data_IF_255431278024
#
_entry.id   IF_255431278024
#
_cell.length_a   1.000
_cell.length_b   1.000
_cell.length_c   1.000
_cell.angle_alpha   90.00
_cell.angle_beta   90.00
_cell.angle_gamma   90.00
#
_symmetry.space_group_name_H-M   'P 1'
#
loop_
_entity.id
_entity.type
_entity.pdbx_description
1 polymer ?
#
# COMPACT_ATOMS: atom_id res chain seq x y z
N UNK A 1 35.56 -1.40 15.34
CA UNK A 1 34.56 -1.13 15.54
C UNK A 1 33.19 -1.66 14.85
N UNK A 2 32.01 -2.53 14.76
CA UNK A 2 31.24 -3.01 13.99
C UNK A 2 30.03 -2.37 13.50
N UNK A 3 29.64 -2.38 12.61
CA UNK A 3 28.58 -1.58 11.94
C UNK A 3 27.50 -1.72 12.92
N UNK A 4 26.27 -0.80 12.73
CA UNK A 4 25.23 -0.82 13.47
C UNK A 4 24.46 -2.13 12.88
N UNK A 5 23.57 -2.87 14.26
CA UNK A 5 22.27 -3.87 13.69
C UNK A 5 21.64 -3.58 12.91
N UNK A 6 20.97 -3.78 11.93
CA UNK A 6 19.50 -4.02 11.11
C UNK A 6 18.99 -4.83 10.85
N UNK A 7 17.64 -4.44 11.01
CA UNK A 7 17.05 -5.85 10.70
C UNK A 7 17.13 -6.50 9.25
N UNK A 8 16.76 -7.81 9.70
CA UNK A 8 17.16 -9.05 8.95
C UNK A 8 16.56 -8.86 7.51
N UNK A 9 16.33 -9.34 6.36
CA UNK A 9 16.17 -8.45 5.56
C UNK A 9 14.39 -9.17 5.49
N UNK A 10 14.36 -10.39 5.85
CA UNK A 10 13.22 -11.09 5.88
C UNK A 10 12.18 -10.74 7.13
N UNK A 11 12.35 -9.88 8.02
CA UNK A 11 12.07 -8.75 8.30
C UNK A 11 11.79 -7.28 8.19
N UNK A 12 12.87 -6.68 7.60
CA UNK A 12 13.36 -5.30 7.20
C UNK A 12 11.80 -5.21 5.86
N UNK A 13 11.07 -4.17 6.40
CA UNK A 13 9.92 -3.56 5.48
C UNK A 13 10.21 -2.63 4.24
N UNK A 14 11.40 -1.93 4.59
CA UNK A 14 11.77 -0.88 3.88
C UNK A 14 11.17 0.45 4.03
N UNK A 15 10.43 0.45 5.54
CA UNK A 15 9.66 1.87 5.62
C UNK A 15 10.75 2.92 5.96
N UNK A 16 12.32 2.55 5.79
CA UNK A 16 13.29 4.16 5.48
C UNK A 16 13.36 5.00 6.47
N UNK A 17 12.85 4.73 7.79
CA UNK A 17 12.57 5.11 8.90
C UNK A 17 14.52 5.48 9.28
N UNK A 18 15.02 4.00 9.05
CA UNK A 18 16.75 4.32 9.88
C UNK A 18 17.29 5.09 8.51
N UNK A 19 17.23 5.22 7.57
CA UNK A 19 17.36 6.30 6.43
C UNK A 19 17.38 7.67 6.94
N UNK A 20 16.15 7.74 7.05
CA UNK A 20 15.46 9.30 7.46
C UNK A 20 15.84 9.84 8.66
N UNK A 21 16.35 8.93 9.79
CA UNK A 21 16.68 9.31 11.26
C UNK A 21 18.19 9.28 11.11
N UNK A 22 18.68 9.37 10.36
CA UNK A 22 20.44 8.87 10.52
C UNK A 22 20.79 10.22 10.86
N UNK A 23 21.53 10.60 11.41
CA UNK A 23 22.03 12.11 11.90
C UNK A 23 23.21 12.47 11.07
N UNK A 24 23.58 11.46 10.40
CA UNK A 24 25.07 11.58 9.49
C UNK A 24 24.48 11.28 8.38
N UNK A 25 23.42 11.09 7.83
CA UNK A 25 22.91 10.98 6.44
C UNK A 25 22.94 9.70 6.03
N UNK A 26 24.22 8.71 7.08
CA UNK A 26 25.30 7.42 6.63
C UNK A 26 24.34 6.22 5.85
N UNK A 27 22.94 6.44 6.05
CA UNK A 27 22.69 5.40 5.18
C UNK A 27 21.25 5.46 4.23
N UNK A 28 21.64 4.52 3.16
CA UNK A 28 21.21 4.92 2.07
C UNK A 28 20.17 4.05 1.82
N UNK A 29 18.65 3.70 1.22
CA UNK A 29 17.73 2.91 0.60
C UNK A 29 18.58 2.66 -0.56
N UNK A 30 18.58 1.57 -0.92
CA UNK A 30 19.38 0.99 -2.28
C UNK A 30 18.65 -0.43 -2.89
N UNK A 31 18.21 -0.61 -4.02
CA UNK A 31 17.58 -1.62 -4.57
C UNK A 31 18.76 -2.93 -4.67
N UNK A 32 17.70 -3.36 -3.82
CA UNK A 32 18.45 -5.42 -3.69
C UNK A 32 18.15 -5.80 -4.98
N UNK A 33 18.83 -7.81 -5.53
CA UNK A 33 18.46 -8.27 -6.84
C UNK A 33 17.25 -8.56 -7.16
N UNK A 34 16.37 -8.66 -6.22
CA UNK A 34 14.55 -8.62 -6.30
C UNK A 34 14.21 -6.89 -6.88
N UNK A 35 14.92 -5.95 -6.51
CA UNK A 35 14.33 -4.85 -6.78
C UNK A 35 13.66 -4.01 -5.65
N UNK A 36 13.82 -4.64 -4.34
CA UNK A 36 13.15 -3.67 -2.72
C UNK A 36 14.30 -3.32 -2.71
N UNK A 37 13.90 -2.10 -1.70
CA UNK A 37 14.88 -0.86 -1.19
C UNK A 37 14.87 -1.45 0.71
N UNK A 38 16.51 -1.73 -0.22
CA UNK A 38 17.01 -2.18 1.87
C UNK A 38 18.17 -0.46 1.90
N UNK A 39 18.22 -0.83 3.70
CA UNK A 39 19.19 0.02 4.04
C UNK A 39 20.59 -0.46 3.45
N UNK A 40 21.32 0.25 3.41
CA UNK A 40 22.91 0.21 3.22
C UNK A 40 23.46 1.25 3.94
N UNK A 41 24.51 0.76 4.84
CA UNK A 41 25.24 1.85 5.64
C UNK A 41 26.40 2.24 4.78
N UNK A 42 26.93 3.36 4.68
CA UNK A 42 27.91 4.14 4.40
C UNK A 42 29.14 4.32 5.31
N UNK A 43 30.33 4.98 4.66
CA UNK A 43 31.12 5.28 5.37
C UNK A 43 31.41 6.55 6.58
N UNK A 44 30.62 7.18 6.65
CA UNK A 44 30.09 8.59 7.21
C UNK A 44 29.50 8.09 8.96
N UNK A 45 28.81 6.60 8.91
CA UNK A 45 28.48 5.88 9.92
C UNK A 45 29.37 6.13 10.94
N UNK A 46 28.68 7.11 12.21
CA UNK A 46 29.52 7.15 13.25
C UNK A 46 28.94 6.15 14.44
N UNK A 47 28.23 5.21 14.25
CA UNK A 47 27.87 4.03 15.11
C UNK A 47 27.02 4.14 16.38
N UNK A 48 26.44 5.35 15.93
CA UNK A 48 25.44 5.47 17.41
C UNK A 48 23.99 4.86 17.10
N UNK A 49 23.58 3.80 16.76
CA UNK A 49 22.62 2.76 16.78
C UNK A 49 21.58 3.84 17.00
N UNK A 50 21.43 5.16 17.01
CA UNK A 50 19.67 5.43 16.37
C UNK A 50 19.10 4.65 15.38
N UNK A 51 19.55 4.54 14.54
CA UNK A 51 19.00 3.54 13.17
C UNK A 51 18.24 1.81 14.23
N UNK A 52 18.88 1.37 14.74
CA UNK A 52 18.52 0.74 15.56
C UNK A 52 17.38 0.82 16.60
N UNK A 53 17.50 1.86 16.93
CA UNK A 53 16.37 2.62 18.06
C UNK A 53 15.23 2.71 17.66
N UNK A 54 15.15 3.39 16.21
CA UNK A 54 13.82 3.38 15.77
C UNK A 54 13.53 2.70 14.59
N UNK A 55 14.04 1.69 14.43
CA UNK A 55 13.65 0.60 14.11
C UNK A 55 11.96 0.12 14.00
N UNK A 56 11.28 0.01 12.91
CA UNK A 56 9.86 -0.89 13.65
C UNK A 56 10.26 -2.64 13.79
N UNK A 57 10.92 -2.98 12.85
CA UNK A 57 11.17 -4.60 12.60
C UNK A 57 11.72 -4.65 14.24
N UNK A 58 12.65 -3.68 14.92
CA UNK A 58 13.17 -4.31 16.19
C UNK A 58 12.81 -3.90 17.24
N UNK A 59 11.41 -3.31 17.31
CA UNK A 59 10.55 -2.54 18.77
C UNK A 59 9.33 -3.53 18.53
N UNK A 60 8.85 -4.35 19.64
CA UNK A 60 7.64 -4.38 20.21
C UNK A 60 6.38 -3.49 19.65
N UNK A 61 5.15 -3.91 19.31
CA UNK A 61 4.26 -2.88 19.06
C UNK A 61 3.23 -2.56 20.85
N UNK A 62 3.00 -1.88 20.71
CA UNK A 62 1.94 -1.45 21.72
C UNK A 62 0.66 -1.58 21.11
N UNK A 63 -0.10 -2.68 22.15
CA UNK A 63 -1.79 -3.11 21.84
C UNK A 63 -2.32 -2.02 22.21
N UNK A 64 -3.13 -1.45 21.11
CA UNK A 64 -4.38 -0.30 20.94
C UNK A 64 -6.01 -0.99 21.38
N UNK A 65 -6.21 -0.20 21.67
CA UNK A 65 -7.60 -0.54 21.85
C UNK A 65 -8.91 -0.85 20.64
N UNK A 66 -9.37 -1.90 20.80
CA UNK A 66 -10.24 -2.44 19.80
C UNK A 66 -11.16 -1.13 18.86
N UNK A 67 -10.85 -1.10 17.52
CA UNK A 67 -11.26 -0.11 16.13
C UNK A 67 -12.55 -0.22 16.36
N UNK A 68 -13.22 0.42 16.05
CA UNK A 68 -14.89 1.20 15.32
C UNK A 68 -14.29 0.62 14.68
N UNK A 69 -15.44 0.21 13.96
CA UNK A 69 -15.78 -0.62 12.58
C UNK A 69 -16.76 -0.05 11.45
N UNK A 70 -16.69 0.33 10.03
CA UNK A 70 -17.43 0.91 9.58
C UNK A 70 -17.26 0.40 8.01
N UNK A 71 -18.61 0.48 7.92
CA UNK A 71 -18.99 0.74 6.16
C UNK A 71 -19.59 1.56 5.76
N UNK A 72 -18.37 2.36 4.80
CA UNK A 72 -18.66 3.82 4.41
C UNK A 72 -18.50 4.25 3.11
N UNK A 73 -19.06 5.12 2.28
CA UNK A 73 -19.15 5.68 0.93
C UNK A 73 -19.33 7.19 0.84
N UNK A 74 -18.82 7.61 0.06
CA UNK A 74 -18.95 9.29 -0.28
C UNK A 74 -19.80 9.74 -0.41
N UNK A 75 -20.86 11.12 0.03
CA UNK A 75 -22.06 11.20 -0.13
C UNK A 75 -22.52 11.80 -2.18
N UNK A 76 -20.98 12.13 -2.55
CA UNK A 76 -21.04 12.52 -3.97
C UNK A 76 -20.83 11.24 -4.64
N UNK A 77 -21.77 10.78 -5.04
CA UNK A 77 -21.39 9.63 -6.41
C UNK A 77 -19.90 9.84 -7.39
N UNK A 78 -19.85 11.02 -7.83
CA UNK A 78 -18.48 11.51 -9.03
C UNK A 78 -17.81 11.27 -7.97
N UNK A 79 -17.61 11.48 -7.15
CA UNK A 79 -16.03 11.33 -6.34
C UNK A 79 -15.92 9.87 -5.81
N UNK A 80 -16.90 9.16 -5.49
CA UNK A 80 -16.83 7.98 -5.15
C UNK A 80 -16.63 6.88 -6.41
N UNK A 81 -16.79 7.69 -7.60
CA UNK A 81 -16.32 7.08 -9.05
C UNK A 81 -15.00 7.05 -9.29
N UNK A 82 -14.86 7.85 -9.11
CA UNK A 82 -13.36 8.17 -9.43
C UNK A 82 -12.52 7.53 -7.93
N UNK A 83 -12.76 6.89 -7.00
CA UNK A 83 -12.14 6.57 -6.44
C UNK A 83 -12.24 4.89 -6.10
N UNK A 84 -10.76 4.85 -5.57
CA UNK A 84 -10.77 3.25 -5.40
C UNK A 84 -11.55 2.28 -4.75
N UNK A 85 -12.12 2.58 -3.63
CA UNK A 85 -13.66 2.04 -3.28
C UNK A 85 -14.39 2.62 -3.27
N UNK A 86 -15.19 3.25 -1.89
CA UNK A 86 -15.95 3.86 -1.49
C UNK A 86 -15.41 5.21 -1.34
N UNK A 87 -14.60 6.10 -1.63
CA UNK A 87 -14.17 7.52 -1.92
C UNK A 87 -14.08 7.98 -0.40
N UNK A 88 -13.74 6.94 0.51
CA UNK A 88 -13.43 7.30 2.04
C UNK A 88 -11.85 8.51 2.30
N UNK A 89 -10.92 7.55 1.36
CA UNK A 89 -9.59 8.63 1.12
C UNK A 89 -9.64 9.87 0.47
N UNK A 90 -10.33 9.91 -0.48
CA UNK A 90 -10.86 11.22 -1.20
C UNK A 90 -11.29 12.65 0.06
N UNK A 91 -12.35 11.82 1.16
CA UNK A 91 -12.91 12.65 1.99
C UNK A 91 -12.63 13.05 3.30
N UNK A 92 -11.06 12.48 3.60
CA UNK A 92 -10.51 12.34 4.44
C UNK A 92 -9.37 13.63 4.02
N UNK A 93 -9.04 13.53 2.61
CA UNK A 93 -7.80 14.01 1.84
C UNK A 93 -8.33 15.67 1.96
N UNK A 94 -9.42 15.95 1.43
CA UNK A 94 -10.11 16.93 1.14
C UNK A 94 -10.11 18.18 2.01
N UNK A 95 -11.08 17.46 3.67
CA UNK A 95 -10.99 17.85 4.87
C UNK A 95 -9.72 18.45 5.24
N UNK A 96 -8.70 18.23 4.83
CA UNK A 96 -7.68 17.94 5.71
C UNK A 96 -6.56 19.23 4.30
N UNK A 97 -6.92 19.03 3.31
CA UNK A 97 -6.68 20.38 2.67
C UNK A 97 -7.72 21.59 2.17
N UNK A 98 -8.88 21.35 3.07
CA UNK A 98 -9.53 22.79 3.12
C UNK A 98 -9.09 23.75 3.90
N UNK A 99 -8.98 22.29 5.23
CA UNK A 99 -7.90 23.26 6.74
C UNK A 99 -6.74 23.81 6.37
N UNK A 100 -6.70 23.88 4.89
CA UNK A 100 -5.23 24.26 4.48
C UNK A 100 -3.66 23.60 5.23
N UNK A 101 -3.62 22.55 5.17
CA UNK A 101 -2.87 21.47 5.43
C UNK A 101 -2.75 20.47 4.33
N UNK A 102 -1.39 19.78 4.45
CA UNK A 102 -0.65 18.85 3.41
C UNK A 102 -1.21 17.22 3.60
N UNK A 103 -1.41 16.32 2.45
CA UNK A 103 -1.27 15.29 1.98
C UNK A 103 -0.40 14.39 1.72
N UNK A 104 0.41 13.75 2.23
CA UNK A 104 1.27 12.92 1.87
C UNK A 104 0.65 11.25 1.80
N UNK A 105 0.76 11.49 0.06
CA UNK A 105 0.52 10.03 -0.44
C UNK A 105 1.40 9.41 -1.11
N UNK A 106 0.98 8.27 -1.80
CA UNK A 106 1.67 7.15 -3.25
C UNK A 106 1.35 7.73 -4.31
N UNK A 107 1.94 7.94 -4.69
CA UNK A 107 1.13 8.73 -6.45
C UNK A 107 2.95 7.96 -7.55
N UNK A 108 1.91 8.02 -8.89
CA UNK A 108 2.84 7.52 -10.21
C UNK A 108 3.89 8.35 -10.33
N UNK A 109 4.54 8.98 -11.09
CA UNK A 109 5.62 10.02 -11.55
C UNK A 109 5.52 9.76 -12.68
N UNK A 110 6.19 10.34 -13.23
CA UNK A 110 6.45 10.74 -15.29
C UNK A 110 7.64 9.40 -15.60
N UNK A 111 7.82 8.76 -14.41
CA UNK A 111 9.15 7.72 -14.51
C UNK A 111 8.66 6.33 -14.56
N UNK A 112 7.06 6.64 -14.18
CA UNK A 112 6.08 5.44 -13.48
C UNK A 112 7.09 4.90 -12.83
N UNK A 113 7.16 5.44 -11.82
CA UNK A 113 7.93 5.13 -10.55
C UNK A 113 7.16 5.35 -9.35
N UNK A 114 6.55 3.98 -8.18
CA UNK A 114 5.69 4.89 -7.40
C UNK A 114 6.45 5.06 -6.25
N UNK A 115 6.26 6.86 -6.12
CA UNK A 115 6.79 7.15 -4.60
C UNK A 115 5.78 8.31 -4.22
N UNK A 116 6.29 8.47 -2.77
CA UNK A 116 5.22 8.91 -1.67
C UNK A 116 5.22 10.52 -2.11
N UNK A 117 4.46 11.41 -2.09
CA UNK A 117 4.31 12.46 -2.54
C UNK A 117 3.75 13.70 -2.10
N UNK A 118 4.04 14.84 -1.24
CA UNK A 118 2.94 15.94 -0.80
C UNK A 118 1.97 16.43 -2.08
N UNK A 119 1.08 16.43 -1.64
CA UNK A 119 -0.33 17.60 -2.22
C UNK A 119 -0.68 18.42 -1.28
N UNK A 120 -1.24 19.59 -1.76
CA UNK A 120 -1.71 20.92 -1.71
C UNK A 120 -2.97 21.50 -1.73
N UNK A 121 -3.19 20.90 -2.56
CA UNK A 121 -4.85 21.21 -3.27
C UNK A 121 -5.63 19.89 -3.51
N UNK A 122 -6.76 20.35 -4.34
CA UNK A 122 -7.80 19.31 -4.73
C UNK A 122 -7.21 18.52 -6.34
N UNK A 123 -6.49 19.95 -7.12
CA UNK A 123 -6.17 18.95 -8.17
C UNK A 123 -5.53 17.78 -8.59
N UNK A 124 -4.22 18.10 -7.50
CA UNK A 124 -3.08 17.41 -7.21
C UNK A 124 -3.29 16.16 -6.48
N UNK A 125 -5.07 16.44 -5.74
CA UNK A 125 -5.27 14.88 -5.22
C UNK A 125 -5.62 13.49 -6.20
N UNK A 126 -5.74 13.80 -7.20
CA UNK A 126 -5.85 12.90 -8.05
C UNK A 126 -5.00 11.81 -8.33
N UNK A 127 -3.52 12.34 -8.03
CA UNK A 127 -3.21 11.47 -7.83
C UNK A 127 -1.99 10.21 -7.09
N UNK A 128 -3.10 10.71 -6.47
CA UNK A 128 -3.17 9.98 -4.67
C UNK A 128 -3.96 9.00 -4.72
N UNK A 129 -5.27 9.50 -5.73
CA UNK A 129 -6.04 8.15 -5.66
C UNK A 129 -6.02 6.98 -6.18
N UNK A 130 -6.44 5.99 -6.04
CA UNK A 130 -6.90 4.32 -5.59
C UNK A 130 -5.54 3.46 -5.52
N UNK A 131 -5.56 2.44 -5.66
CA UNK A 131 -4.66 1.66 -5.06
C UNK A 131 -2.96 1.68 -6.02
N UNK A 132 -1.80 1.83 -5.39
CA UNK A 132 -0.69 1.25 -5.84
C UNK A 132 0.21 -0.18 -5.22
N UNK A 133 0.07 -0.77 -5.78
CA UNK A 133 0.56 -2.52 -5.20
C UNK A 133 1.91 -2.66 -4.75
N UNK A 134 2.70 -1.69 -5.78
CA UNK A 134 4.11 -1.28 -5.66
C UNK A 134 4.49 -0.84 -4.37
N UNK A 135 5.73 -1.56 -4.19
CA UNK A 135 6.35 -0.61 -2.62
C UNK A 135 6.64 0.42 -2.90
N UNK A 136 6.02 1.98 -2.45
CA UNK A 136 6.70 3.45 -3.05
C UNK A 136 7.98 3.71 -2.28
N UNK A 137 8.51 4.33 -2.95
CA UNK A 137 9.87 5.23 -2.54
C UNK A 137 9.57 6.19 -1.37
N UNK A 138 9.82 6.16 -0.65
CA UNK A 138 10.08 7.04 0.56
C UNK A 138 10.50 8.37 0.45
N UNK A 139 11.92 8.08 -0.32
CA UNK A 139 12.98 9.50 -0.45
C UNK A 139 12.97 10.34 1.03
N UNK A 140 12.51 11.40 1.05
CA UNK A 140 12.92 12.56 1.93
C UNK A 140 11.73 12.75 2.71
N UNK A 141 9.89 11.97 2.24
CA UNK A 141 8.91 11.94 2.31
C UNK A 141 8.56 12.37 4.60
N UNK A 142 9.30 11.40 5.10
CA UNK A 142 9.91 11.85 6.45
C UNK A 142 9.70 13.18 7.21
N UNK A 143 11.14 13.66 6.20
CA UNK A 143 11.45 14.36 7.01
C UNK A 143 11.42 16.21 6.39
N UNK A 144 9.94 15.46 5.34
CA UNK A 144 9.03 16.38 4.95
C UNK A 144 7.91 16.88 5.25
N UNK A 145 7.28 15.58 6.20
CA UNK A 145 6.34 15.94 6.91
C UNK A 145 6.81 16.21 8.32
N UNK A 146 7.85 16.26 9.05
CA UNK A 146 8.37 17.11 10.04
C UNK A 146 8.71 18.05 9.72
N UNK A 147 9.01 18.89 8.48
CA UNK A 147 9.38 19.94 8.39
C UNK A 147 7.55 21.14 8.46
N UNK A 148 6.85 20.34 7.82
CA UNK A 148 5.36 21.08 7.90
C UNK A 148 5.09 21.03 9.41
N UNK A 149 4.98 19.90 9.80
CA UNK A 149 4.90 20.20 11.57
C UNK A 149 5.30 20.97 12.08
N UNK A 150 6.30 21.40 12.09
CA UNK A 150 7.64 22.34 12.70
C UNK A 150 7.04 23.72 12.31
N UNK A 151 6.39 23.85 11.21
CA UNK A 151 6.07 24.56 10.30
C UNK A 151 4.37 24.85 11.38
N UNK A 152 3.92 24.59 11.78
CA UNK A 152 2.39 24.29 12.77
C UNK A 152 1.81 24.02 11.63
N UNK A 153 1.83 23.07 10.29
CA UNK A 153 0.83 22.73 9.29
C UNK A 153 0.15 21.72 9.74
N UNK A 154 -1.00 21.01 9.60
CA UNK A 154 -1.99 20.13 9.67
C UNK A 154 -1.72 18.98 8.41
N UNK A 155 -0.73 18.20 8.88
CA UNK A 155 -0.51 17.03 7.87
C UNK A 155 -1.76 15.62 8.17
N UNK A 156 -1.65 15.12 7.12
CA UNK A 156 -1.78 13.95 6.69
C UNK A 156 -1.40 13.13 6.35
N UNK A 157 -1.03 12.20 6.47
CA UNK A 157 0.18 10.88 6.12
C UNK A 157 -0.31 9.72 5.94
N UNK A 158 -0.58 8.94 4.78
CA UNK A 158 -1.14 7.95 4.21
C UNK A 158 0.12 6.99 3.61
N UNK A 159 -0.44 5.76 3.99
CA UNK A 159 0.97 4.44 3.62
C UNK A 159 -0.03 3.29 3.96
N UNK A 160 0.86 2.16 4.04
CA UNK A 160 0.81 0.84 4.60
C UNK A 160 1.03 1.20 5.85
N UNK A 161 0.81 -0.11 7.01
CA UNK A 161 0.90 0.30 8.54
C UNK A 161 2.67 -0.05 8.79
N UNK A 162 3.13 -0.53 7.87
CA UNK A 162 4.64 -0.29 8.00
C UNK A 162 5.56 1.15 7.89
N UNK A 163 4.92 1.96 7.03
CA UNK A 163 5.36 3.10 6.68
C UNK A 163 5.19 4.08 8.12
N UNK A 164 3.68 3.71 8.18
CA UNK A 164 3.31 4.59 9.01
C UNK A 164 3.51 4.28 10.44
N UNK A 165 4.17 3.48 10.79
CA UNK A 165 4.84 3.08 11.89
C UNK A 165 6.15 3.77 11.94
N UNK A 166 6.86 3.59 11.14
CA UNK A 166 8.13 4.09 10.19
C UNK A 166 8.38 6.00 10.91
N UNK A 167 7.48 6.54 10.11
CA UNK A 167 6.87 7.79 10.82
C UNK A 167 6.96 8.08 12.19
N UNK A 168 6.07 7.23 12.58
CA UNK A 168 5.98 7.55 14.05
C UNK A 168 7.40 7.18 14.73
N UNK A 169 7.73 6.12 14.64
CA UNK A 169 9.78 5.66 15.36
C UNK A 169 10.67 6.76 14.81
N UNK A 170 10.43 7.51 13.47
CA UNK A 170 11.43 8.66 13.21
C UNK A 170 11.19 9.75 13.72
N UNK A 171 9.81 10.08 14.45
CA UNK A 171 9.14 11.35 14.79
C UNK A 171 10.05 11.31 16.15
N UNK A 172 9.48 10.28 16.74
CA UNK A 172 9.91 10.42 18.50
C UNK A 172 8.54 10.34 19.38
N UNK A 173 7.81 10.88 18.40
CA UNK A 173 6.20 11.28 19.29
C UNK A 173 5.21 11.27 18.13
N UNK A 174 3.74 11.35 18.65
CA UNK A 174 2.64 11.72 18.52
C UNK A 174 2.23 12.86 18.06
N UNK A 175 2.56 13.63 16.99
CA UNK A 175 2.00 15.33 16.97
C UNK A 175 0.43 15.75 17.07
N UNK A 176 0.07 16.56 17.49
CA UNK A 176 -1.23 16.47 17.67
C UNK A 176 -2.19 16.74 15.96
N UNK A 177 -1.18 17.86 15.45
CA UNK A 177 -1.41 18.20 13.79
C UNK A 177 -1.02 17.24 12.67
N UNK A 178 -0.96 15.63 12.90
CA UNK A 178 -0.28 14.32 12.29
C UNK A 178 -1.74 13.65 11.99
N UNK A 179 -2.47 14.04 11.33
CA UNK A 179 -3.64 12.68 11.21
C UNK A 179 -2.80 11.31 10.17
N UNK A 180 -3.00 10.23 10.65
CA UNK A 180 -2.28 9.38 10.12
C UNK A 180 -3.93 7.94 9.60
N UNK A 181 -3.29 7.84 7.97
CA UNK A 181 -4.30 6.73 7.69
C UNK A 181 -3.44 5.54 7.37
N UNK A 182 -4.28 4.43 7.70
CA UNK A 182 -2.99 3.07 7.42
C UNK A 182 -4.11 2.41 6.33
N UNK A 183 -3.58 1.52 5.66
CA UNK A 183 -4.15 0.26 4.33
C UNK A 183 -4.12 -0.98 5.32
N UNK A 184 -5.25 -1.63 4.87
CA UNK A 184 -5.19 -3.01 5.13
C UNK A 184 -4.36 -3.40 4.11
N UNK A 185 -3.29 -3.97 4.53
CA UNK A 185 -2.43 -4.38 3.50
C UNK A 185 -2.22 -6.03 3.18
N UNK A 186 -2.27 -6.19 1.77
CA UNK A 186 -1.51 -7.57 1.73
C UNK A 186 -0.61 -7.57 1.25
N UNK A 187 0.43 -6.89 1.55
CA UNK A 187 1.71 -6.80 0.39
C UNK A 187 2.35 -6.20 -0.16
N UNK A 188 3.30 -5.86 -0.97
CA UNK A 188 3.65 -4.67 -1.81
C UNK A 188 4.83 -5.22 -2.60
N UNK A 189 4.62 -5.43 -4.08
CA UNK A 189 4.93 -5.45 -5.03
C UNK A 189 6.86 -5.03 -5.51
N UNK A 190 7.20 -6.01 -5.98
CA UNK A 190 8.70 -5.28 -6.48
C UNK A 190 8.95 -3.72 -7.42
N UNK A 191 9.65 -2.93 -6.62
CA UNK A 191 10.04 -1.75 -7.54
C UNK A 191 10.51 -2.52 -9.15
N UNK A 192 11.32 -3.21 -8.60
CA UNK A 192 12.39 -3.86 -9.97
C UNK A 192 11.35 -4.72 -11.06
N UNK A 193 10.55 -5.37 -10.63
CA UNK A 193 9.54 -6.40 -11.00
C UNK A 193 8.68 -5.11 -12.12
N UNK A 194 8.36 -4.04 -11.15
CA UNK A 194 7.15 -3.05 -12.22
C UNK A 194 8.16 -2.44 -13.50
N UNK A 195 9.57 -2.16 -12.67
CA UNK A 195 9.91 -1.42 -14.28
C UNK A 195 10.09 -2.33 -15.15
N UNK A 196 10.93 -3.11 -15.07
CA UNK A 196 10.66 -4.55 -16.01
C UNK A 196 9.39 -4.38 -16.56
N UNK A 197 8.21 -4.52 -16.31
CA UNK A 197 7.28 -4.89 -16.69
C UNK A 197 6.60 -3.55 -17.50
N UNK A 198 6.83 -2.03 -16.83
CA UNK A 198 7.01 -1.26 -17.99
C UNK A 198 7.93 -1.35 -19.16
N UNK A 199 9.06 -1.29 -18.76
CA UNK A 199 10.01 -1.46 -19.85
C UNK A 199 9.46 -2.60 -21.18
N UNK A 200 8.83 -3.79 -20.79
CA UNK A 200 8.07 -4.88 -22.06
C UNK A 200 7.23 -3.89 -22.51
N UNK A 201 5.97 -3.76 -21.70
CA UNK A 201 4.96 -2.85 -22.34
C UNK A 201 5.56 -1.94 -23.46
N UNK A 202 6.33 -0.85 -22.89
CA UNK A 202 7.08 0.19 -23.79
C UNK A 202 7.65 -0.65 -24.97
N UNK A 203 8.22 -1.27 -24.75
CA UNK A 203 9.13 -2.27 -26.40
C UNK A 203 7.92 -3.09 -26.93
N UNK A 204 6.96 -3.72 -26.19
CA UNK A 204 6.09 -4.12 -27.26
C UNK A 204 4.85 -3.43 -28.01
N UNK A 205 4.50 -1.65 -27.46
CA UNK A 205 4.01 -1.08 -28.14
C UNK A 205 4.88 0.60 -28.45
N UNK A 206 6.04 -0.02 -28.53
CA UNK A 206 7.26 1.25 -29.19
C UNK A 206 6.97 2.56 -28.89
N UNK A 207 6.53 2.88 -27.53
CA UNK A 207 5.79 3.96 -26.80
C UNK A 207 6.11 4.07 -25.19
N UNK A 208 6.66 4.96 -24.98
CA UNK A 208 6.39 5.25 -23.70
C UNK A 208 5.44 4.95 -22.78
N UNK A 209 5.20 4.19 -21.58
CA UNK A 209 4.22 4.79 -20.53
C UNK A 209 4.14 6.09 -19.96
N UNK A 210 2.94 6.27 -19.85
CA UNK A 210 3.27 7.95 -19.10
C UNK A 210 2.06 8.14 -18.02
N UNK A 211 0.94 6.79 -17.63
CA UNK A 211 -0.19 7.09 -16.80
C UNK A 211 -0.65 5.32 -16.68
N UNK A 212 -0.66 5.27 -15.39
CA UNK A 212 -0.97 3.77 -15.03
C UNK A 212 -2.48 3.86 -14.22
N UNK A 213 -3.33 3.32 -14.49
CA UNK A 213 -4.57 2.80 -13.28
C UNK A 213 -4.45 1.93 -12.99
N UNK A 214 -3.99 0.72 -11.53
CA UNK A 214 -3.96 -0.16 -10.85
C UNK A 214 -4.87 -1.21 -11.06
N UNK A 215 -6.38 -0.61 -10.51
CA UNK A 215 -7.62 -0.68 -10.29
C UNK A 215 -8.74 0.67 -11.25
N UNK A 216 -8.93 0.48 -12.06
CA UNK A 216 -10.18 1.59 -12.97
C UNK A 216 -10.86 0.07 -12.63
N UNK A 217 -12.22 1.60 -12.59
CA UNK A 217 -14.13 1.29 -12.57
C UNK A 217 -14.33 1.71 -13.70
N UNK A 218 -15.04 0.54 -14.79
CA UNK A 218 -15.46 0.93 -15.58
C UNK A 218 -17.06 0.31 -15.48
N UNK A 219 -18.11 1.44 -16.04
CA UNK A 219 -19.41 1.25 -16.11
C UNK A 219 -19.46 0.31 -16.58
N UNK A 220 -20.82 -0.55 -15.77
CA UNK A 220 -21.24 -2.01 -16.54
C UNK A 220 -20.38 -3.30 -16.69
N UNK A 221 -19.33 -2.68 -15.82
CA UNK A 221 -17.93 -4.50 -15.37
C UNK A 221 -18.32 -4.50 -14.21
N UNK A 222 -17.84 -5.40 -13.78
CA UNK A 222 -17.83 -6.65 -12.38
C UNK A 222 -16.49 -5.93 -12.04
N UNK A 223 -15.34 -6.25 -12.85
CA UNK A 223 -14.09 -6.51 -12.32
C UNK A 223 -13.09 -5.26 -12.56
N UNK A 224 -12.73 -5.36 -11.63
CA UNK A 224 -11.47 -3.84 -11.78
C UNK A 224 -10.55 -4.24 -12.69
N UNK A 225 -10.16 -3.02 -13.77
CA UNK A 225 -8.91 -2.80 -14.80
C UNK A 225 -7.60 -2.60 -14.58
N UNK A 226 -6.77 -2.95 -14.62
CA UNK A 226 -5.47 -2.90 -15.13
C UNK A 226 -5.04 -1.91 -15.97
N UNK A 227 -5.12 -0.14 -16.24
CA UNK A 227 -4.53 -0.07 -17.71
C UNK A 227 -3.51 0.96 -17.55
N UNK A 228 -3.01 1.00 -18.96
CA UNK A 228 -1.68 1.86 -18.83
C UNK A 228 -1.83 2.48 -20.37
N UNK A 229 -1.34 4.01 -20.24
CA UNK A 229 -1.48 5.00 -20.86
C UNK A 229 -0.24 5.18 -21.35
N UNK A 230 -0.40 5.14 -23.04
CA UNK A 230 0.83 5.17 -23.69
C UNK A 230 1.15 6.71 -24.75
N UNK A 231 2.33 7.41 -24.75
CA UNK A 231 2.83 8.45 -25.42
C UNK A 231 2.26 8.55 -26.79
N UNK A 232 1.24 9.99 -27.00
CA UNK A 232 1.14 9.85 -28.52
C UNK A 232 -0.55 9.00 -28.90
N UNK A 233 -0.93 8.23 -27.41
CA UNK A 233 -1.96 7.56 -27.42
C UNK A 233 -1.73 6.22 -27.79
N UNK A 234 -2.50 5.20 -27.28
CA UNK A 234 -2.94 3.81 -27.19
C UNK A 234 -3.15 3.25 -25.88
N UNK A 235 -3.28 2.70 -25.56
CA UNK A 235 -3.80 1.98 -23.98
C UNK A 235 -3.63 0.47 -24.34
N UNK A 236 -2.65 0.08 -23.00
CA UNK A 236 -3.28 -1.32 -22.72
C UNK A 236 -4.09 -1.18 -21.49
N UNK A 237 -5.19 -2.30 -21.46
CA UNK A 237 -6.36 -2.76 -20.66
C UNK A 237 -6.83 -3.81 -20.60
N UNK A 238 -6.23 -4.67 -19.52
CA UNK A 238 -6.93 -6.19 -18.80
C UNK A 238 -7.75 -6.21 -17.54
N UNK A 239 -8.84 -7.03 -17.19
CA UNK A 239 -8.74 -7.35 -15.77
C UNK A 239 -8.15 -7.52 -15.48
N UNK A 240 -8.14 -6.89 -14.00
CA UNK A 240 -6.73 -7.34 -12.73
C UNK A 240 -6.29 -8.98 -12.97
N UNK A 241 -7.24 -9.78 -12.64
CA UNK A 241 -7.02 -11.14 -12.51
C UNK A 241 -6.46 -11.85 -14.11
N UNK A 242 -6.37 -10.87 -15.17
CA UNK A 242 -5.83 -11.62 -16.21
C UNK A 242 -4.23 -11.22 -16.67
N UNK A 243 -4.67 -10.25 -16.03
CA UNK A 243 -2.60 -8.54 -16.16
C UNK A 243 -1.54 -9.58 -15.02
N UNK A 244 -0.76 -9.36 -16.12
CA UNK A 244 0.74 -9.85 -15.33
C UNK A 244 0.86 -9.89 -14.06
N UNK A 245 0.60 -8.34 -14.00
CA UNK A 245 0.64 -7.58 -12.45
C UNK A 245 -0.28 -8.47 -11.37
N UNK A 246 -1.25 -8.23 -11.69
CA UNK A 246 -2.63 -8.42 -10.94
C UNK A 246 -2.40 -10.16 -10.55
N UNK A 247 -1.75 -10.78 -11.37
CA UNK A 247 -1.50 -12.73 -11.55
C UNK A 247 -1.05 -12.89 -10.58
N UNK A 248 0.26 -11.77 -10.54
CA UNK A 248 1.79 -12.27 -10.06
C UNK A 248 1.88 -11.21 -8.07
N UNK A 249 0.21 -10.51 -8.44
CA UNK A 249 0.03 -10.02 -6.86
C UNK A 249 -0.76 -11.48 -6.11
N UNK A 250 -1.69 -11.59 -6.93
CA UNK A 250 -2.70 -12.99 -6.39
C UNK A 250 -1.90 -13.91 -5.57
N UNK A 251 -0.63 -14.78 -7.18
CA UNK A 251 -0.21 -15.71 -6.48
C UNK A 251 0.88 -15.74 -5.65
N UNK A 252 1.51 -14.18 -5.11
CA UNK A 252 1.64 -13.99 -4.04
C UNK A 252 3.63 -14.20 -4.07
N UNK A 253 3.87 -14.38 -5.89
CA UNK A 253 5.28 -14.32 -6.34
C UNK A 253 6.18 -13.02 -6.13
N UNK A 254 5.42 -12.11 -6.15
CA UNK A 254 6.07 -10.77 -6.36
C UNK A 254 6.34 -10.12 -5.03
N UNK A 255 5.56 -10.38 -3.76
CA UNK A 255 5.72 -9.88 -2.41
C UNK A 255 6.78 -9.43 -2.38
N UNK A 256 7.10 -8.75 -1.53
CA UNK A 256 8.47 -8.38 -0.33
C UNK A 256 8.80 -9.32 0.43
N UNK A 257 9.64 -9.78 0.59
CA UNK A 257 10.21 -11.08 2.07
C UNK A 257 8.96 -10.45 3.07
N UNK A 258 9.64 -9.46 4.06
CA UNK A 258 9.02 -9.20 4.63
C UNK A 258 7.32 -9.24 5.32
N UNK A 259 6.58 -9.42 4.16
CA UNK A 259 5.21 -9.04 3.68
C UNK A 259 4.72 -10.74 4.55
N UNK A 260 5.45 -11.40 3.70
CA UNK A 260 5.09 -12.63 4.31
C UNK A 260 4.98 -13.48 5.81
N UNK A 261 5.72 -12.00 6.85
CA UNK A 261 5.66 -12.73 8.34
C UNK A 261 5.12 -11.13 8.72
N UNK A 262 4.66 -10.62 8.21
CA UNK A 262 4.41 -9.17 8.28
C UNK A 262 3.50 -9.10 9.83
N UNK A 263 3.96 -8.39 10.34
CA UNK A 263 3.41 -7.90 12.19
C UNK A 263 2.64 -7.13 12.44
N UNK A 264 1.70 -6.51 11.12
CA UNK A 264 0.85 -5.68 10.76
C UNK A 264 -0.02 -6.43 10.50
N UNK A 265 -0.03 -7.40 9.74
CA UNK A 265 -1.48 -8.02 9.36
C UNK A 265 -2.15 -8.91 10.35
N UNK A 266 -2.84 -7.75 11.65
CA UNK A 266 -3.81 -7.94 12.47
C UNK A 266 -4.48 -6.51 12.82
N UNK A 267 -5.49 -6.98 13.46
CA UNK A 267 -6.62 -6.11 14.04
C UNK A 267 -6.08 -4.98 14.76
N UNK A 268 -4.59 -4.93 15.53
CA UNK A 268 -3.92 -3.58 16.38
C UNK A 268 -3.11 -3.01 15.31
N UNK A 269 -4.45 -2.15 15.06
CA UNK A 269 -4.12 -0.73 13.68
C UNK A 269 -2.99 0.17 14.40
N UNK A 270 -2.20 0.84 13.53
CA UNK A 270 -1.09 2.10 13.87
C UNK A 270 -1.23 3.66 13.39
N UNK A 271 -2.19 3.48 12.58
CA UNK A 271 -2.90 4.62 12.28
C UNK A 271 -3.97 5.41 13.19
N UNK A 272 -4.47 6.49 12.98
CA UNK A 272 -5.85 6.80 13.59
C UNK A 272 -6.57 6.58 13.05
N UNK A 273 -6.88 6.23 11.31
CA UNK A 273 -7.64 5.31 10.83
C UNK A 273 -7.05 4.21 9.97
N UNK A 274 -7.88 3.37 9.51
CA UNK A 274 -7.56 2.26 8.97
C UNK A 274 -8.45 2.22 7.54
N UNK A 275 -8.24 2.07 6.41
CA UNK A 275 -8.55 1.84 5.19
C UNK A 275 -8.58 0.73 4.56
N UNK A 276 -9.63 0.13 4.11
CA UNK A 276 -9.68 -0.89 3.12
C UNK A 276 -10.87 -0.77 2.27
N UNK A 277 -11.38 -2.66 1.11
CA UNK A 277 -12.41 -2.41 0.66
C UNK A 277 -13.36 -3.32 1.54
N UNK A 278 -14.61 -3.08 2.09
CA UNK A 278 -15.75 -3.61 2.10
C UNK A 278 -16.52 -4.20 1.09
N UNK A 279 -16.90 -5.75 1.32
CA UNK A 279 -17.86 -6.40 0.32
C UNK A 279 -18.14 -7.80 0.96
N UNK A 280 -19.82 -8.06 0.96
CA UNK A 280 -20.58 -9.25 1.00
C UNK A 280 -21.30 -8.67 2.66
N UNK A 281 -21.22 -7.46 2.30
CA UNK A 281 -23.02 -7.00 2.96
C UNK A 281 -24.28 -7.38 3.49
N UNK A 282 -24.43 -7.98 2.38
CA UNK A 282 -25.74 -8.66 1.80
C UNK A 282 -26.52 -7.97 0.76
N UNK A 283 -28.09 -8.38 0.44
CA UNK A 283 -28.38 -8.37 -0.91
C UNK A 283 -28.75 -6.96 -0.66
N UNK A 284 -29.12 -6.14 1.04
CA UNK A 284 -29.77 -4.97 0.96
C UNK A 284 -28.53 -3.70 0.43
N UNK A 285 -27.26 -4.05 0.07
CA UNK A 285 -26.10 -3.11 -0.37
C UNK A 285 -25.63 -3.39 -1.60
N UNK A 286 -26.12 -4.90 -2.13
CA UNK A 286 -25.56 -4.93 -3.56
C UNK A 286 -25.54 -3.62 -4.18
N UNK A 287 -26.53 -2.77 -4.77
CA UNK A 287 -26.07 -1.62 -5.28
C UNK A 287 -24.84 -0.66 -5.05
N UNK A 288 -24.85 -0.64 -4.02
CA UNK A 288 -23.72 0.33 -3.02
C UNK A 288 -22.49 -0.43 -3.34
N UNK A 289 -22.79 -1.80 -3.22
CA UNK A 289 -21.00 -2.40 -2.96
C UNK A 289 -20.86 -2.52 -5.12
N UNK A 290 -21.58 -2.48 -5.93
CA UNK A 290 -21.58 -2.61 -7.12
C UNK A 290 -20.25 -1.18 -7.59
N UNK A 291 -21.05 -0.29 -6.83
CA UNK A 291 -20.26 1.76 -6.40
C UNK A 291 -19.25 1.29 -5.70
N UNK A 292 -18.81 0.37 -5.00
CA UNK A 292 -17.84 0.39 -4.36
C UNK A 292 -18.25 1.17 -2.97
N UNK A 293 -17.59 0.36 -1.94
CA UNK A 293 -17.72 0.81 -0.39
C UNK A 293 -16.64 0.30 0.06
N UNK A 294 -16.03 1.18 0.93
CA UNK A 294 -14.53 1.15 1.89
C UNK A 294 -15.31 0.55 3.10
N UNK A 295 -14.19 -0.20 4.07
CA UNK A 295 -13.46 -0.32 4.81
C UNK A 295 -13.28 0.83 5.74
N UNK A 296 -14.03 1.20 6.84
CA UNK A 296 -12.94 2.30 7.97
C UNK A 296 -12.89 1.66 9.19
N UNK A 297 -11.64 1.35 9.64
CA UNK A 297 -11.57 1.20 10.94
C UNK A 297 -11.21 2.77 11.65
N UNK A 298 -11.76 3.00 13.11
CA UNK A 298 -11.20 4.54 13.69
C UNK A 298 -10.48 3.54 15.10
N UNK A 299 -9.36 4.49 14.75
CA UNK A 299 -7.93 3.33 15.88
C UNK A 299 -8.03 4.59 16.91
N UNK A 300 -8.05 5.57 17.09
CA UNK A 300 -8.04 6.69 17.83
C UNK A 300 -8.61 7.94 18.35
N UNK A 301 -8.69 8.35 18.89
CA UNK A 301 -9.36 9.79 19.64
C UNK A 301 -9.69 11.09 18.44
N UNK A 302 -8.47 11.14 17.87
CA UNK A 302 -8.45 11.79 16.70
C UNK A 302 -8.50 11.36 15.29
N UNK A 303 -8.62 9.94 15.21
CA UNK A 303 -9.35 9.12 14.32
C UNK A 303 -10.93 9.57 14.35
N UNK A 304 -11.62 9.13 15.37
CA UNK A 304 -13.16 9.58 15.68
C UNK A 304 -13.23 11.33 15.42
N UNK A 305 -12.48 12.30 15.78
CA UNK A 305 -12.84 13.56 15.53
C UNK A 305 -12.88 13.98 13.72
N UNK A 306 -11.92 13.51 13.19
CA UNK A 306 -11.66 13.47 11.95
C UNK A 306 -12.93 12.44 11.18
N UNK A 307 -13.42 11.34 11.49
CA UNK A 307 -14.67 10.53 11.02
C UNK A 307 -15.73 11.51 10.93
N UNK A 308 -15.97 11.86 12.53
CA UNK A 308 -17.58 12.98 12.50
C UNK A 308 -17.38 13.94 11.42
N UNK A 309 -16.71 14.22 11.01
CA UNK A 309 -16.30 15.58 10.33
C UNK A 309 -16.79 15.57 8.88
N UNK A 310 -16.70 14.00 8.59
CA UNK A 310 -16.38 13.71 6.89
C UNK A 310 -17.84 13.66 6.29
N UNK A 311 -17.80 14.14 5.22
CA UNK A 311 -19.17 13.97 4.21
C UNK A 311 -19.18 12.50 3.80
N UNK A 312 -19.50 11.14 4.72
CA UNK A 312 -19.66 9.82 4.14
C UNK A 312 -21.40 9.18 4.84
N UNK A 313 -21.71 8.60 3.84
CA UNK A 313 -22.58 7.48 4.14
C UNK A 313 -21.84 6.28 5.39
N UNK A 314 -22.48 5.84 6.68
CA UNK A 314 -21.88 5.16 7.72
C UNK A 314 -22.55 3.85 8.18
N UNK A 315 -22.43 2.93 7.86
CA UNK A 315 -23.15 1.90 8.92
C UNK A 315 -21.97 1.08 10.09
N UNK A 316 -22.22 1.29 10.95
CA UNK A 316 -21.65 0.74 11.86
C UNK A 316 -21.35 -1.22 11.33
N UNK A 317 -20.43 -1.78 11.57
CA UNK A 317 -20.29 -3.17 11.29
C UNK A 317 -19.24 -4.07 12.44
N UNK A 318 -18.95 -4.98 12.45
CA UNK A 318 -18.01 -5.88 13.26
C UNK A 318 -16.75 -6.19 12.95
N UNK A 319 -16.08 -6.16 13.50
CA UNK A 319 -14.51 -6.42 13.20
C UNK A 319 -14.54 -8.12 12.31
N UNK A 320 -15.58 -9.36 13.17
CA UNK A 320 -15.78 -10.43 11.99
C UNK A 320 -16.21 -9.87 10.72
N UNK A 321 -17.11 -9.19 10.30
CA UNK A 321 -17.65 -8.72 9.26
C UNK A 321 -16.78 -8.27 8.18
N UNK A 322 -15.50 -7.53 9.12
CA UNK A 322 -13.87 -6.85 8.28
C UNK A 322 -13.30 -7.69 7.90
N UNK A 323 -12.97 -9.18 9.30
CA UNK A 323 -11.96 -9.86 8.74
C UNK A 323 -12.53 -10.64 7.61
N UNK A 324 -13.46 -10.58 7.61
CA UNK A 324 -14.56 -11.99 6.41
C UNK A 324 -13.81 -11.36 5.07
N UNK A 325 -14.03 -10.01 4.88
CA UNK A 325 -13.54 -9.85 3.51
C UNK A 325 -11.94 -9.10 3.54
N UNK A 326 -11.25 -9.40 4.73
CA UNK A 326 -10.13 -8.87 4.46
C UNK A 326 -9.00 -9.66 5.35
N UNK A 327 -8.03 -10.70 4.41
CA UNK A 327 -7.42 -11.42 5.49
C UNK A 327 -6.24 -10.95 5.81
N UNK A 328 -5.57 -10.00 5.23
CA UNK A 328 -5.11 -8.95 6.16
C UNK A 328 -5.02 -8.43 7.39
N UNK A 329 -6.38 -8.17 7.51
CA UNK A 329 -6.55 -8.39 9.16
C UNK A 329 -6.63 -9.54 10.28
N UNK A 330 -6.32 -10.22 9.42
CA UNK A 330 -5.94 -12.16 10.02
C UNK A 330 -4.64 -12.38 10.15
N UNK A 331 -3.95 -12.61 8.98
CA UNK A 331 -2.79 -13.40 9.06
C UNK A 331 -1.80 -12.78 7.85
N UNK A 332 -0.50 -12.77 7.41
CA UNK A 332 0.14 -12.28 6.44
C UNK A 332 -0.04 -13.19 5.26
N UNK A 333 -0.15 -12.72 4.30
CA UNK A 333 0.23 -13.86 3.04
C UNK A 333 1.03 -14.88 3.22
N UNK A 334 0.73 -15.65 2.91
CA UNK A 334 2.05 -17.10 2.77
C UNK A 334 2.77 -16.35 1.15
N UNK A 335 4.07 -17.15 1.28
CA UNK A 335 4.77 -16.92 0.26
C UNK A 335 4.74 -18.26 -0.41
N UNK A 336 4.64 -17.74 -2.00
CA UNK A 336 4.61 -18.63 -3.01
C UNK A 336 5.91 -19.59 -2.82
N UNK A 337 5.65 -21.08 -2.85
CA UNK A 337 6.92 -22.05 -2.59
C UNK A 337 7.87 -21.46 -4.02
N UNK A 338 7.54 -20.99 -5.23
CA UNK A 338 8.13 -20.94 -6.20
C UNK A 338 9.14 -19.64 -6.07
N UNK A 339 9.06 -18.59 -5.18
CA UNK A 339 8.95 -17.22 -5.02
C UNK A 339 10.83 -17.09 -5.35
N UNK A 340 11.35 -17.80 -4.36
CA UNK A 340 12.77 -17.57 -4.71
C UNK A 340 13.06 -17.88 -6.37
N UNK A 341 12.77 -19.27 -6.68
CA UNK A 341 12.87 -19.81 -7.93
C UNK A 341 12.85 -18.37 -9.29
N UNK A 342 11.73 -18.14 -8.88
CA UNK A 342 11.16 -16.70 -9.61
C UNK A 342 12.21 -15.88 -9.77
N UNK A 343 12.64 -15.14 -8.90
CA UNK A 343 14.10 -14.15 -8.59
C UNK A 343 15.00 -14.70 -8.91
N UNK A 344 14.97 -16.00 -9.24
CA UNK A 344 16.76 -16.54 -9.59
C UNK A 344 16.81 -16.72 -10.97
N UNK A 345 15.27 -16.86 -12.09
CA UNK A 345 15.56 -17.18 -12.99
C UNK A 345 15.10 -15.52 -13.63
N UNK A 346 14.59 -14.48 -12.82
CA UNK A 346 13.88 -13.20 -13.72
C UNK A 346 15.76 -12.61 -13.64
N UNK A 347 16.52 -12.94 -12.65
CA UNK A 347 18.47 -12.26 -12.88
C UNK A 347 18.75 -12.92 -13.56
N UNK A 348 18.94 -14.20 -13.89
CA UNK A 348 19.51 -15.24 -14.86
C UNK A 348 19.43 -14.63 -16.35
N UNK A 349 18.27 -14.92 -16.44
CA UNK A 349 17.83 -14.37 -18.15
C UNK A 349 18.18 -13.10 -18.93
N UNK A 350 18.51 -12.17 -18.14
CA UNK A 350 18.72 -10.77 -18.74
C UNK A 350 17.55 -10.44 -19.23
N UNK A 351 16.15 -10.48 -18.85
CA UNK A 351 14.91 -11.74 -19.47
C UNK A 351 13.80 -10.89 -20.01
N UNK A 352 13.21 -11.63 -20.63
CA UNK A 352 11.87 -11.13 -20.78
C UNK A 352 10.85 -11.76 -19.62
N UNK A 353 10.74 -10.68 -18.75
CA UNK A 353 9.74 -10.85 -17.62
C UNK A 353 8.73 -11.33 -18.06
N UNK A 354 7.88 -11.26 -19.64
CA UNK A 354 6.63 -12.27 -19.42
C UNK A 354 6.90 -13.80 -19.33
N UNK A 355 7.83 -14.53 -20.58
CA UNK A 355 8.45 -15.59 -20.09
C UNK A 355 8.28 -15.84 -18.65
N UNK A 356 9.28 -15.25 -18.15
CA UNK A 356 9.47 -15.72 -16.35
C UNK A 356 7.75 -15.67 -15.72
N UNK A 357 7.80 -14.78 -15.76
CA UNK A 357 6.18 -14.51 -15.29
C UNK A 357 4.90 -15.53 -15.88
N UNK A 358 4.92 -15.67 -17.19
CA UNK A 358 4.13 -16.99 -17.72
C UNK A 358 4.55 -18.36 -16.85
N UNK A 359 5.75 -18.94 -16.78
CA UNK A 359 6.54 -20.11 -16.55
C UNK A 359 6.01 -20.19 -15.05
N UNK A 360 6.10 -19.09 -14.27
CA UNK A 360 5.32 -19.63 -12.98
C UNK A 360 3.97 -19.28 -12.68
N UNK A 361 3.39 -18.10 -13.16
CA UNK A 361 2.09 -18.14 -13.12
C UNK A 361 1.00 -19.51 -13.68
N UNK A 362 1.80 -20.23 -14.68
CA UNK A 362 0.93 -21.17 -15.59
C UNK A 362 1.49 -22.14 -14.50
N UNK A 363 2.00 -22.28 -13.87
CA UNK A 363 2.29 -23.91 -13.12
C UNK A 363 1.40 -23.92 -11.81
N UNK A 364 0.99 -25.13 -11.60
CA UNK A 364 -0.18 -25.16 -10.45
C UNK A 364 -0.06 -25.12 -9.08
N UNK A 365 -1.02 -24.19 -9.28
CA UNK A 365 -0.79 -23.52 -7.60
C UNK A 365 -1.89 -24.44 -6.47
N UNK A 366 -0.84 -25.08 -5.90
CA UNK A 366 -1.63 -25.80 -5.05
C UNK A 366 -2.61 -25.21 -3.40
N UNK A 367 -1.60 -24.25 -3.54
CA UNK A 367 -2.45 -23.48 -1.84
C UNK A 367 -3.19 -22.06 -2.68
N UNK A 368 -3.42 -21.89 -4.13
CA UNK A 368 -4.32 -21.35 -4.70
C UNK A 368 -5.82 -21.82 -4.74
N UNK A 369 -5.53 -23.29 -5.14
CA UNK A 369 -6.87 -24.02 -4.81
C UNK A 369 -7.27 -24.49 -3.42
N UNK A 370 -6.68 -24.91 -2.67
CA UNK A 370 -6.29 -24.14 -1.21
C UNK A 370 -7.72 -23.57 -0.46
N UNK A 371 -7.20 -22.12 -0.79
CA UNK A 371 -7.57 -21.23 -0.55
C UNK A 371 -8.67 -20.64 -1.00
N UNK A 372 -8.99 -21.08 -2.13
CA UNK A 372 -10.46 -21.65 -3.10
C UNK A 372 -11.78 -22.12 -2.29
N UNK A 373 -10.67 -23.38 -2.02
CA UNK A 373 -12.14 -24.31 -1.07
C UNK A 373 -11.89 -23.69 0.36
N UNK A 374 -11.33 -23.33 0.76
CA UNK A 374 -11.36 -22.50 2.28
C UNK A 374 -12.93 -21.55 1.95
N UNK A 375 -12.38 -20.68 0.84
CA UNK A 375 -13.60 -19.36 1.26
C UNK A 375 -14.76 -19.89 0.63
N UNK A 376 -15.11 -21.21 -0.19
CA UNK A 376 -16.53 -21.86 -0.30
C UNK A 376 -16.76 -22.77 0.28
N UNK A 377 -15.97 -23.42 1.40
CA UNK A 377 -16.63 -23.68 3.15
C UNK A 377 -17.41 -22.76 3.86
N UNK A 378 -16.09 -21.35 3.70
CA UNK A 378 -17.00 -20.33 4.83
C UNK A 378 -18.13 -19.71 4.34
N UNK A 379 -18.57 -19.55 2.56
CA UNK A 379 -19.54 -19.50 1.85
C UNK A 379 -20.60 -20.31 2.34
N UNK A 380 -20.74 -21.53 2.36
CA UNK A 380 -21.51 -22.38 2.37
C UNK A 380 -21.69 -22.72 3.74
N UNK A 381 -21.63 -22.04 4.56
CA UNK A 381 -21.77 -21.93 6.22
C UNK A 381 -22.30 -21.03 6.52
N UNK A 382 -22.95 -19.99 5.35
CA UNK A 382 -24.26 -18.78 5.56
C UNK A 382 -25.21 -19.46 4.51
#
# INVERSE_FOLDING_TARGET
MSAPVLAERSRCTGCGACAAGCPKNAITMVADREGFFYPVVGDSCVQCDHCSHICPAMKQREVRPESAVFAVWHRDDAIRQRSGAGGAFTAIAEYVLEGGGIVFGAAVDEHMTVRHVAVRNREELSALRGPKPIQSNLGDTYRAVRRALAGNQTVLFTGTPCQVDGLYRFLGEHPAKLLTCDLVCGGVVSPGVWDKLVQTMTYIKRRRAVSVQFAHKQAGMKERRFRVHFEGGGTYDAPISKSQLGRGYVSRLLLRPACHTCPYANTNRVGDITLGTFHGLGAAFAAEEEKGISLLLVNSVKGAHLFDALPLHREKRTMEEAKACNEALCFPPSAAPERSDFFTALEEAGSDLRAVLERYLNAPNPLGAMAAKWKEKLWKKR
#
